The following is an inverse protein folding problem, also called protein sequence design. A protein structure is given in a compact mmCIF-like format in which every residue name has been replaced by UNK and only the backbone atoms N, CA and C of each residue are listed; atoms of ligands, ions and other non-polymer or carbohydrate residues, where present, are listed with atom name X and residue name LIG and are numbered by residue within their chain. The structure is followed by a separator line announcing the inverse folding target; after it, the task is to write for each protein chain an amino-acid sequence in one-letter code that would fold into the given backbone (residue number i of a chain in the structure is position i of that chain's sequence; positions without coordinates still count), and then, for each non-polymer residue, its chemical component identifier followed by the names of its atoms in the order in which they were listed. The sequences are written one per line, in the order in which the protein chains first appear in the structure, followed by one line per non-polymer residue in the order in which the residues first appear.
data_IF_883797276563
#
_entry.id   IF_883797276563
#
_cell.length_a   1.000
_cell.length_b   1.000
_cell.length_c   1.000
_cell.angle_alpha   90.00
_cell.angle_beta   90.00
_cell.angle_gamma   90.00
#
_symmetry.space_group_name_H-M   'P 1'
#
loop_
_entity.id
_entity.type
_entity.pdbx_description
1 polymer ?
#
# COMPACT_ATOMS: atom_id res chain seq x y z
N UNK A 1 -15.25 -13.07 6.94
CA UNK A 1 -15.81 -11.74 6.99
C UNK A 1 -16.22 -11.61 5.58
N UNK A 2 -17.88 -11.15 5.35
CA UNK A 2 -18.47 -11.01 4.22
C UNK A 2 -18.17 -10.06 3.32
N UNK A 3 -16.75 -10.48 2.85
CA UNK A 3 -16.45 -9.27 1.68
C UNK A 3 -16.61 -8.83 0.08
N UNK A 4 -17.95 -9.61 -0.11
CA UNK A 4 -18.51 -8.97 -1.36
C UNK A 4 -19.87 -8.04 -0.56
N UNK A 5 -20.13 -7.48 0.49
CA UNK A 5 -20.84 -6.43 1.16
C UNK A 5 -19.69 -5.37 1.11
N UNK A 6 -18.24 -5.61 1.39
CA UNK A 6 -17.22 -4.50 1.34
C UNK A 6 -16.58 -3.81 0.50
N UNK A 7 -16.40 -5.11 -0.49
CA UNK A 7 -15.82 -4.88 -1.70
C UNK A 7 -16.71 -4.87 -3.15
N UNK A 8 -18.24 -4.98 -3.10
CA UNK A 8 -18.97 -5.28 -4.17
C UNK A 8 -18.52 -4.75 -5.76
N UNK A 9 -18.34 -3.86 -5.86
CA UNK A 9 -17.28 -3.25 -7.46
C UNK A 9 -16.45 -4.42 -7.57
N UNK A 10 -15.55 -4.26 -6.67
CA UNK A 10 -13.97 -5.77 -6.84
C UNK A 10 -14.61 -7.18 -7.33
N UNK A 11 -15.47 -7.57 -6.53
CA UNK A 11 -16.10 -8.64 -7.00
C UNK A 11 -17.39 -8.88 -8.00
N UNK A 12 -17.92 -7.52 -7.77
CA UNK A 12 -18.75 -8.35 -9.00
C UNK A 12 -18.88 -7.66 -10.58
N UNK A 13 -17.54 -6.68 -10.66
CA UNK A 13 -17.36 -5.53 -11.51
C UNK A 13 -15.78 -5.72 -11.69
N UNK A 14 -15.28 -6.57 -11.81
CA UNK A 14 -13.81 -6.47 -11.95
C UNK A 14 -13.51 -5.68 -12.70
N UNK A 15 -13.54 -5.39 -14.06
CA UNK A 15 -13.11 -4.35 -15.16
C UNK A 15 -13.36 -3.22 -15.01
N UNK A 16 -14.46 -2.47 -14.26
CA UNK A 16 -14.81 -1.58 -13.98
C UNK A 16 -13.88 -0.82 -12.44
N UNK A 17 -14.02 -2.15 -11.51
CA UNK A 17 -13.07 -1.90 -10.52
C UNK A 17 -11.82 -1.59 -11.00
N UNK A 18 -10.81 -2.24 -12.15
CA UNK A 18 -9.89 -1.97 -12.77
C UNK A 18 -9.67 -0.71 -13.32
N UNK A 19 -10.54 -0.47 -14.13
CA UNK A 19 -10.74 1.32 -15.14
C UNK A 19 -10.15 1.65 -13.84
N UNK A 20 -11.21 1.82 -12.75
CA UNK A 20 -11.37 2.57 -11.36
C UNK A 20 -9.89 3.07 -10.88
N UNK A 21 -8.95 2.15 -10.33
CA UNK A 21 -7.81 1.44 -9.87
C UNK A 21 -6.80 2.65 -10.79
N UNK A 22 -6.59 2.02 -12.19
CA UNK A 22 -5.92 2.55 -13.11
C UNK A 22 -6.21 4.11 -13.14
N UNK A 23 -7.18 4.67 -13.27
CA UNK A 23 -6.85 6.19 -13.28
C UNK A 23 -6.81 6.87 -11.98
N UNK A 24 -7.10 5.94 -10.83
CA UNK A 24 -6.01 6.77 -9.80
C UNK A 24 -4.83 6.58 -9.43
N UNK A 25 -4.31 5.62 -10.29
CA UNK A 25 -2.62 5.20 -10.27
C UNK A 25 -2.54 6.63 -11.70
N UNK A 26 -3.01 6.95 -12.30
CA UNK A 26 -2.55 7.81 -13.10
C UNK A 26 -2.77 8.51 -12.56
N UNK A 27 -3.55 9.19 -12.07
CA UNK A 27 -3.77 10.52 -11.05
C UNK A 27 -2.76 10.82 -10.25
N UNK A 28 -2.39 9.90 -9.19
CA UNK A 28 -1.33 9.78 -8.29
C UNK A 28 -0.19 10.14 -8.42
N UNK A 29 0.81 8.97 -10.02
CA UNK A 29 1.65 9.46 -10.81
C UNK A 29 1.40 10.76 -11.37
N UNK A 30 0.37 11.54 -11.93
CA UNK A 30 0.80 12.90 -12.80
C UNK A 30 0.63 14.01 -11.83
N UNK A 31 0.45 13.62 -10.33
CA UNK A 31 0.47 14.25 -9.47
C UNK A 31 2.20 13.97 -8.38
N UNK A 32 2.77 13.45 -8.95
CA UNK A 32 4.22 13.11 -8.53
C UNK A 32 4.31 12.53 -7.41
N UNK A 33 3.25 11.52 -7.01
CA UNK A 33 3.55 10.67 -6.09
C UNK A 33 4.20 9.36 -6.74
N UNK A 34 4.87 8.28 -5.32
CA UNK A 34 5.65 7.61 -5.71
C UNK A 34 5.02 6.16 -5.52
N UNK A 35 4.93 4.84 -6.10
CA UNK A 35 4.52 4.01 -5.31
C UNK A 35 5.81 3.15 -4.76
N UNK A 36 5.55 3.11 -3.20
CA UNK A 36 6.34 2.78 -2.12
C UNK A 36 5.97 1.09 -2.31
N UNK A 37 4.99 0.71 -2.48
CA UNK A 37 4.26 -0.99 -1.96
C UNK A 37 5.91 -1.47 -2.19
N UNK A 38 5.60 -3.04 -1.40
CA UNK A 38 6.41 -4.11 -1.52
C UNK A 38 6.39 -4.53 -2.80
N UNK A 39 7.27 -5.12 -3.87
CA UNK A 39 7.34 -5.71 -5.29
C UNK A 39 7.69 -7.08 -4.55
N UNK A 40 6.52 -8.02 -4.17
CA UNK A 40 7.27 -9.02 -4.14
C UNK A 40 7.27 -9.77 -5.39
N UNK A 41 8.64 -10.86 -4.81
CA UNK A 41 8.72 -11.97 -6.29
C UNK A 41 8.12 -13.28 -5.97
N UNK A 42 7.98 -13.48 -4.90
CA UNK A 42 7.05 -14.59 -4.21
C UNK A 42 5.49 -14.74 -5.13
N UNK A 43 5.44 -15.71 -5.61
CA UNK A 43 3.63 -15.57 -6.23
C UNK A 43 2.77 -15.94 -5.14
N UNK A 44 3.62 -16.69 -3.66
CA UNK A 44 2.77 -16.94 -2.81
C UNK A 44 2.01 -15.52 -1.47
N UNK A 45 3.08 -14.84 -1.69
CA UNK A 45 2.63 -13.42 -0.75
C UNK A 45 1.90 -12.70 -1.34
N UNK A 46 1.09 -11.75 -1.13
CA UNK A 46 0.59 -10.56 -1.85
C UNK A 46 -0.42 -10.08 -0.30
N UNK A 47 -0.87 -9.07 -0.63
CA UNK A 47 -1.57 -7.89 0.44
C UNK A 47 -2.82 -8.60 0.82
N UNK A 48 -3.62 -9.56 -0.07
CA UNK A 48 -5.18 -9.93 0.24
C UNK A 48 -4.89 -11.24 -0.43
N UNK A 49 -5.54 -12.84 0.56
CA UNK A 49 -6.35 -13.64 0.37
C UNK A 49 -7.42 -14.11 0.57
N UNK A 50 -7.75 -14.16 -0.82
CA UNK A 50 -9.26 -14.88 -0.34
C UNK A 50 -9.69 -16.35 -1.29
N UNK A 51 -10.24 -17.15 -1.37
CA UNK A 51 -10.33 -18.26 -1.70
C UNK A 51 -9.26 -18.96 -2.74
N UNK A 52 -8.18 -19.16 -1.73
CA UNK A 52 -6.96 -19.05 -2.66
C UNK A 52 -6.66 -18.48 -3.66
N UNK A 53 -6.94 -17.41 -3.66
CA UNK A 53 -6.44 -16.15 -4.70
C UNK A 53 -5.70 -15.19 -3.85
N UNK A 54 -4.87 -15.24 -4.27
CA UNK A 54 -3.73 -13.99 -3.79
C UNK A 54 -3.90 -12.49 -4.47
N UNK A 55 -4.14 -11.20 -4.16
CA UNK A 55 -3.75 -10.27 -4.71
C UNK A 55 -3.23 -9.38 -3.72
N UNK A 56 -2.52 -8.38 -4.67
CA UNK A 56 -1.95 -6.94 -4.47
C UNK A 56 -3.20 -6.02 -4.69
N UNK A 57 -3.84 -5.27 -3.37
CA UNK A 57 -4.63 -4.58 -3.21
C UNK A 57 -4.56 -3.05 -2.23
N UNK A 58 -3.50 -3.50 -1.55
CA UNK A 58 -3.13 -2.58 -0.47
C UNK A 58 -2.13 -2.22 -1.07
N UNK A 59 -1.97 -0.26 -0.89
CA UNK A 59 -0.76 0.19 -1.36
C UNK A 59 -0.31 1.31 -0.93
N UNK A 60 1.07 1.36 -0.75
CA UNK A 60 1.63 2.87 -0.11
C UNK A 60 2.18 3.95 -1.36
N UNK A 61 1.69 4.81 -1.13
CA UNK A 61 1.88 5.96 -2.10
C UNK A 61 2.12 6.94 -1.33
N UNK A 62 3.36 7.93 -1.77
CA UNK A 62 3.73 9.31 -1.23
C UNK A 62 4.68 10.26 -1.63
N UNK A 63 4.89 11.34 -1.46
CA UNK A 63 5.81 12.31 -1.98
C UNK A 63 7.43 11.53 -1.99
N UNK A 64 7.72 11.98 -3.22
CA UNK A 64 9.66 11.54 -3.45
C UNK A 64 10.43 11.56 -2.34
N UNK A 65 10.00 13.02 -1.48
CA UNK A 65 11.27 13.12 -0.54
C UNK A 65 10.80 11.89 0.23
N UNK A 66 10.21 11.21 0.46
CA UNK A 66 10.43 10.08 1.96
C UNK A 66 11.72 9.04 0.88
N UNK A 67 11.58 9.15 -0.21
CA UNK A 67 12.89 7.50 -0.94
C UNK A 67 14.05 7.98 -0.28
N UNK A 68 14.63 9.21 0.18
CA UNK A 68 15.94 9.15 0.81
C UNK A 68 15.93 8.86 2.27
N UNK A 69 14.65 8.75 2.71
CA UNK A 69 14.60 8.15 4.46
C UNK A 69 14.15 6.84 4.45
N UNK A 70 13.99 6.14 3.54
CA UNK A 70 13.03 4.44 3.00
C UNK A 70 14.39 3.60 3.34
N UNK A 71 14.21 2.50 4.89
CA UNK A 71 14.59 1.90 4.97
C UNK A 71 14.63 0.93 4.38
N UNK A 72 13.24 0.06 4.38
CA UNK A 72 12.89 -0.73 3.47
C UNK A 72 11.43 -0.60 3.83
N UNK A 73 10.67 -2.01 2.66
CA UNK A 73 9.20 -1.47 3.21
C UNK A 73 8.97 -3.60 2.54
N UNK A 74 8.16 -4.12 3.60
CA UNK A 74 7.68 -5.43 3.27
C UNK A 74 6.16 -5.84 3.17
N UNK A 75 5.89 -6.88 2.95
CA UNK A 75 4.42 -7.57 2.88
C UNK A 75 5.09 -8.22 4.20
N UNK A 76 4.02 -8.15 5.56
CA UNK A 76 4.12 -9.20 6.50
C UNK A 76 3.53 -10.49 6.19
N UNK A 77 3.75 -11.08 6.26
CA UNK A 77 3.15 -12.66 6.00
C UNK A 77 2.50 -13.08 7.50
N UNK A 78 1.11 -12.80 7.18
CA UNK A 78 0.56 -13.03 8.13
C UNK A 78 -0.49 -14.24 8.50
N UNK A 79 -0.22 -15.11 7.45
CA UNK A 79 -0.63 -17.02 7.11
C UNK A 79 -0.70 -17.36 8.42
N UNK A 80 -1.06 -17.22 9.35
CA UNK A 80 -0.81 -18.05 10.63
C UNK A 80 -2.75 -17.20 11.96
N UNK A 81 -2.52 -15.84 11.48
CA UNK A 81 -3.47 -15.35 12.40
C UNK A 81 -4.68 -15.14 11.73
N UNK A 82 -5.93 -15.70 12.60
CA UNK A 82 -6.89 -15.90 12.14
C UNK A 82 -7.81 -14.49 12.06
N UNK A 83 -7.17 -13.54 11.87
CA UNK A 83 -7.81 -11.94 12.20
C UNK A 83 -7.74 -10.86 10.77
N UNK A 84 -7.34 -11.29 9.88
CA UNK A 84 -7.77 -10.71 8.98
C UNK A 84 -7.37 -11.66 7.16
N UNK A 85 -7.91 -11.32 6.18
CA UNK A 85 -7.86 -11.88 4.96
C UNK A 85 -6.98 -10.60 4.40
N UNK A 86 -6.38 -9.66 4.72
CA UNK A 86 -5.49 -8.77 4.65
C UNK A 86 -4.15 -9.39 5.42
N UNK A 87 -2.83 -9.12 4.55
CA UNK A 87 -1.59 -8.97 4.83
C UNK A 87 -1.27 -7.52 5.53
N UNK A 88 -0.54 -7.21 6.33
CA UNK A 88 -0.41 -5.81 6.61
C UNK A 88 1.55 -5.36 5.78
N UNK A 89 0.88 -4.37 5.33
CA UNK A 89 2.00 -3.85 4.42
C UNK A 89 2.68 -2.75 5.03
N UNK A 90 3.83 -2.82 5.33
CA UNK A 90 4.82 -1.67 6.13
C UNK A 90 5.92 -1.25 5.17
N UNK A 91 5.95 0.24 5.44
CA UNK A 91 7.22 0.76 4.88
C UNK A 91 8.05 1.78 6.27
N UNK A 92 9.00 1.36 6.27
CA UNK A 92 10.15 1.55 7.84
C UNK A 92 11.16 2.84 6.87
N UNK A 93 10.67 4.34 7.44
CA UNK A 93 11.35 4.89 7.44
C UNK A 93 12.64 5.65 8.44
N UNK A 94 13.89 5.93 8.16
CA UNK A 94 15.53 6.48 8.87
C UNK A 94 14.22 7.65 10.32
N UNK A 95 14.89 7.68 10.88
CA UNK A 95 14.57 8.08 12.15
C UNK A 95 14.70 9.68 12.00
N UNK A 96 15.70 9.99 11.28
CA UNK A 96 15.70 11.24 10.40
C UNK A 96 14.77 12.22 9.70
N UNK A 97 13.97 11.22 9.20
CA UNK A 97 13.01 11.95 8.69
C UNK A 97 12.23 12.68 9.47
N UNK A 98 11.94 12.25 10.92
CA UNK A 98 11.03 13.06 12.04
C UNK A 98 11.99 14.28 12.24
N UNK A 99 13.20 14.47 12.52
CA UNK A 99 14.21 15.68 12.26
C UNK A 99 14.31 16.59 11.20
N UNK A 100 14.25 16.16 10.44
CA UNK A 100 14.04 16.68 8.57
C UNK A 100 12.61 17.52 8.69
N UNK A 101 11.06 16.78 9.11
CA UNK A 101 10.37 17.08 9.10
C UNK A 101 9.51 18.28 10.59
N UNK A 102 10.83 18.40 11.57
CA UNK A 102 10.85 19.47 12.30
C UNK A 102 11.08 20.99 11.86
N UNK A 103 10.06 22.01 11.90
CA UNK A 103 10.32 22.93 11.44
C UNK A 103 10.86 24.13 12.61
N UNK A 104 11.51 24.44 12.35
CA UNK A 104 12.37 25.26 13.45
C UNK A 104 10.97 26.47 13.89
N UNK A 105 10.57 26.76 14.95
CA UNK A 105 9.53 27.66 14.98
C UNK A 105 10.62 28.79 15.13
N UNK A 106 10.80 29.75 14.38
CA UNK A 106 11.82 30.80 14.40
C UNK A 106 10.74 31.65 15.35
N UNK A 107 11.47 31.72 16.24
CA UNK A 107 10.88 32.90 17.52
C UNK A 107 11.39 34.51 16.92
N UNK A 108 10.94 35.43 16.22
CA UNK A 108 10.99 36.55 15.62
C UNK A 108 11.49 37.89 16.92
#
# INVERSE_FOLDING_TARGET
MHLDQFYPIFFNQPQIASKRIHRLFNFLLSSSYVDFTPVNFSGSLGTFRHADIITRIDYIWSCPLFKSFLLTFIIFDACDSSLSDHNPVITYFDSSLLHSSVKLARAR
#
